data_IF_062517784523
#
_entry.id   IF_062517784523
#
_cell.length_a   1.000
_cell.length_b   1.000
_cell.length_c   1.000
_cell.angle_alpha   90.00
_cell.angle_beta   90.00
_cell.angle_gamma   90.00
#
_symmetry.space_group_name_H-M   'P 1'
#
loop_
_entity.id
_entity.type
_entity.pdbx_description
1 polymer ?
#
# COMPACT_ATOMS: atom_id res chain seq x y z
N UNK A 1 65.75 12.31 -26.65
CA UNK A 1 65.78 10.52 -26.90
C UNK A 1 65.37 10.26 -25.58
N UNK A 2 63.72 9.34 -26.14
CA UNK A 2 63.29 8.90 -24.96
C UNK A 2 64.07 7.63 -24.55
N UNK A 3 64.36 7.54 -23.10
CA UNK A 3 64.50 6.21 -22.92
C UNK A 3 63.97 5.23 -23.17
N UNK A 4 64.72 3.79 -23.20
CA UNK A 4 63.82 2.57 -23.91
C UNK A 4 62.89 2.30 -22.42
N UNK A 5 63.11 2.38 -21.05
CA UNK A 5 62.13 2.09 -20.46
C UNK A 5 60.97 3.48 -20.37
N UNK A 6 60.89 4.45 -20.36
CA UNK A 6 59.89 5.10 -20.32
C UNK A 6 59.07 5.12 -21.71
N UNK A 7 59.55 4.66 -22.51
CA UNK A 7 58.77 4.35 -24.11
C UNK A 7 57.93 2.82 -23.48
N UNK A 8 58.59 1.75 -22.90
CA UNK A 8 57.64 0.41 -22.31
C UNK A 8 56.80 0.98 -21.27
N UNK A 9 57.12 1.67 -20.62
CA UNK A 9 55.55 2.55 -19.22
C UNK A 9 54.97 2.40 -19.95
N UNK A 10 54.83 3.28 -20.86
CA UNK A 10 54.14 4.66 -21.32
C UNK A 10 52.91 3.68 -22.74
N UNK A 11 53.64 2.40 -23.11
CA UNK A 11 53.26 1.68 -24.06
C UNK A 11 52.42 0.48 -23.06
N UNK A 12 52.44 0.33 -21.83
CA UNK A 12 51.97 -0.56 -20.90
C UNK A 12 50.52 0.10 -20.41
N UNK A 13 51.14 1.33 -19.87
CA UNK A 13 49.78 2.18 -19.51
C UNK A 13 48.46 2.33 -20.92
N UNK A 14 48.94 2.19 -22.22
CA UNK A 14 48.22 2.62 -23.37
C UNK A 14 47.56 1.27 -23.59
N UNK A 15 47.89 0.36 -23.39
CA UNK A 15 47.70 -1.07 -22.97
C UNK A 15 46.34 -1.38 -22.26
N UNK A 16 46.46 -1.32 -20.77
CA UNK A 16 45.59 -1.58 -20.08
C UNK A 16 44.41 -0.26 -20.30
N UNK A 17 44.64 0.54 -20.53
CA UNK A 17 43.69 1.81 -20.93
C UNK A 17 42.83 1.60 -22.25
N UNK A 18 43.58 0.33 -22.92
CA UNK A 18 42.57 0.11 -24.08
C UNK A 18 41.74 -1.35 -24.27
N UNK A 19 42.48 -1.90 -23.28
CA UNK A 19 41.57 -2.91 -22.09
C UNK A 19 40.29 -2.65 -21.72
N UNK A 20 40.69 -1.61 -20.88
CA UNK A 20 39.85 -0.77 -19.98
C UNK A 20 38.31 -0.74 -21.03
N UNK A 21 38.76 0.33 -22.13
CA UNK A 21 37.67 0.34 -22.94
C UNK A 21 37.26 -0.73 -23.70
N UNK A 22 37.61 -1.72 -24.34
CA UNK A 22 37.16 -2.73 -25.02
C UNK A 22 36.29 -3.46 -24.26
N UNK A 23 36.58 -3.99 -22.64
CA UNK A 23 35.86 -4.55 -22.06
C UNK A 23 34.62 -3.72 -21.39
N UNK A 24 34.42 -2.44 -21.69
CA UNK A 24 33.14 -1.98 -21.05
C UNK A 24 32.14 -1.87 -22.62
N UNK A 25 33.11 -1.93 -23.57
CA UNK A 25 32.13 -2.48 -24.83
C UNK A 25 31.70 -3.48 -25.21
N UNK A 26 32.15 -4.46 -24.61
CA UNK A 26 31.76 -5.75 -25.25
C UNK A 26 30.55 -6.77 -23.74
N UNK A 27 30.34 -5.55 -22.52
CA UNK A 27 29.51 -5.97 -21.42
C UNK A 27 28.12 -5.46 -22.21
N UNK A 28 28.27 -4.22 -23.34
CA UNK A 28 26.58 -3.25 -23.74
C UNK A 28 26.25 -4.43 -24.89
N UNK A 29 26.93 -5.19 -25.57
CA UNK A 29 26.20 -5.86 -26.71
C UNK A 29 25.79 -7.15 -26.33
N UNK A 30 25.59 -7.46 -25.26
CA UNK A 30 24.90 -8.84 -25.08
C UNK A 30 23.43 -8.46 -24.27
N UNK A 31 22.92 -7.57 -24.12
CA UNK A 31 21.62 -7.08 -23.92
C UNK A 31 21.03 -7.37 -25.59
N UNK A 32 20.10 -8.78 -25.06
CA UNK A 32 19.18 -8.58 -25.84
C UNK A 32 17.60 -8.18 -26.08
N UNK A 33 17.51 -6.96 -26.71
CA UNK A 33 16.12 -5.60 -26.30
C UNK A 33 15.44 -6.17 -26.55
N UNK A 34 14.32 -6.47 -26.19
CA UNK A 34 12.84 -6.17 -26.05
C UNK A 34 12.30 -5.19 -25.69
N UNK A 35 12.40 -4.17 -26.46
CA UNK A 35 11.74 -2.64 -25.95
C UNK A 35 10.09 -2.50 -26.27
N UNK A 36 9.86 -2.73 -25.28
CA UNK A 36 8.17 -2.27 -24.28
C UNK A 36 8.04 -0.96 -24.68
N UNK A 37 8.00 -0.34 -25.68
CA UNK A 37 6.92 1.30 -25.66
C UNK A 37 6.13 1.56 -24.28
N UNK A 38 6.75 2.12 -23.22
CA UNK A 38 5.50 3.08 -22.50
C UNK A 38 5.88 4.67 -22.91
N UNK A 39 4.63 5.16 -23.18
CA UNK A 39 4.44 6.36 -23.97
C UNK A 39 4.51 7.25 -22.43
N UNK A 40 5.61 8.25 -22.67
CA UNK A 40 5.89 9.62 -21.68
C UNK A 40 6.52 9.58 -20.56
N UNK A 41 7.43 9.44 -20.07
CA UNK A 41 7.98 10.37 -18.73
C UNK A 41 9.38 9.64 -18.27
N UNK A 42 10.02 10.49 -18.29
CA UNK A 42 11.58 10.59 -19.12
C UNK A 42 12.56 9.97 -17.79
N UNK A 43 12.12 9.51 -16.18
CA UNK A 43 12.41 8.52 -15.36
C UNK A 43 12.92 7.21 -15.78
N UNK A 44 14.34 6.84 -16.31
CA UNK A 44 14.63 5.62 -16.43
C UNK A 44 14.68 4.78 -15.19
N UNK A 45 13.46 4.01 -14.56
CA UNK A 45 13.75 3.03 -13.32
C UNK A 45 14.38 1.90 -14.10
N UNK A 46 15.99 1.10 -13.31
CA UNK A 46 16.39 0.38 -13.44
C UNK A 46 15.71 -0.83 -12.39
N UNK A 47 14.55 -1.73 -13.22
CA UNK A 47 14.43 -2.98 -12.48
C UNK A 47 15.69 -4.20 -12.54
N UNK A 48 16.11 -4.33 -11.49
CA UNK A 48 16.70 -5.88 -10.92
C UNK A 48 16.00 -7.06 -11.13
N UNK A 49 16.00 -7.48 -12.52
CA UNK A 49 15.56 -9.02 -12.35
C UNK A 49 16.19 -10.15 -11.31
N UNK A 50 16.11 -10.88 -10.51
CA UNK A 50 16.61 -11.65 -10.13
C UNK A 50 17.14 -12.81 -11.06
N UNK A 51 18.05 -13.20 -11.06
CA UNK A 51 18.15 -14.24 -12.34
C UNK A 51 17.40 -15.23 -12.05
N UNK A 52 16.98 -16.58 -13.45
CA UNK A 52 15.96 -17.76 -13.00
C UNK A 52 16.51 -18.63 -12.56
N UNK A 53 16.41 -18.66 -11.16
CA UNK A 53 16.70 -20.17 -10.76
C UNK A 53 15.79 -20.81 -11.10
N UNK A 54 16.33 -22.20 -12.34
CA UNK A 54 15.92 -23.08 -12.27
C UNK A 54 15.56 -24.16 -11.07
N UNK A 55 14.49 -23.65 -9.89
CA UNK A 55 14.75 -24.07 -8.94
C UNK A 55 13.62 -25.79 -8.87
N UNK A 56 14.92 -26.85 -8.77
CA UNK A 56 14.51 -28.00 -8.90
C UNK A 56 13.48 -28.47 -7.29
N UNK A 57 12.00 -28.79 -8.21
CA UNK A 57 11.01 -28.90 -7.44
C UNK A 57 11.31 -29.60 -5.79
N UNK A 58 12.28 -30.59 -5.68
CA UNK A 58 12.83 -31.13 -4.79
C UNK A 58 13.67 -29.87 -3.59
N UNK A 59 14.17 -29.32 -4.23
CA UNK A 59 14.83 -28.21 -3.36
C UNK A 59 14.15 -27.21 -2.40
N UNK A 60 12.92 -26.99 -3.42
CA UNK A 60 11.82 -25.93 -2.79
C UNK A 60 11.15 -26.76 -2.04
N UNK A 61 10.53 -28.32 -1.38
CA UNK A 61 10.09 -28.98 -0.76
C UNK A 61 11.04 -29.12 0.59
N UNK A 62 12.05 -28.77 0.13
CA UNK A 62 13.13 -29.10 1.48
C UNK A 62 13.35 -27.93 2.17
N UNK A 63 13.31 -26.49 1.54
CA UNK A 63 13.61 -25.16 1.91
C UNK A 63 11.90 -24.89 2.90
N UNK A 64 10.63 -25.47 2.52
CA UNK A 64 9.49 -25.02 2.57
C UNK A 64 9.22 -25.82 4.56
N UNK A 65 9.64 -27.31 4.19
CA UNK A 65 9.84 -28.32 5.26
C UNK A 65 10.85 -27.13 6.53
N UNK A 66 11.65 -27.07 6.47
CA UNK A 66 12.59 -26.43 7.28
C UNK A 66 11.59 -24.85 7.64
N UNK A 67 11.38 -24.55 6.95
CA UNK A 67 10.55 -23.32 7.51
C UNK A 67 9.80 -23.54 8.61
N UNK A 68 8.49 -24.55 7.92
CA UNK A 68 7.45 -24.93 8.62
C UNK A 68 7.93 -25.66 10.13
N UNK A 69 9.02 -25.90 10.20
CA UNK A 69 9.74 -26.97 11.45
C UNK A 69 9.80 -25.65 12.57
N UNK A 70 10.57 -24.48 11.56
CA UNK A 70 11.04 -23.08 12.47
C UNK A 70 9.80 -22.23 13.42
N UNK A 71 8.55 -22.57 12.75
CA UNK A 71 6.96 -22.17 13.06
C UNK A 71 6.74 -23.00 14.28
N UNK A 72 7.59 -23.60 15.08
CA UNK A 72 7.11 -24.51 16.25
C UNK A 72 6.28 -23.07 17.20
N UNK A 73 4.96 -22.94 17.11
CA UNK A 73 3.89 -22.27 17.92
C UNK A 73 4.42 -22.64 19.57
N UNK A 74 4.63 -22.14 20.24
CA UNK A 74 4.92 -21.95 21.94
C UNK A 74 3.66 -21.85 21.92
N UNK A 75 2.99 -22.65 21.87
CA UNK A 75 1.55 -22.68 22.52
C UNK A 75 1.52 -22.67 24.30
N UNK A 76 1.50 -21.56 24.95
CA UNK A 76 1.74 -21.01 26.37
C UNK A 76 0.07 -20.61 26.00
N UNK A 77 -0.82 -21.64 25.56
CA UNK A 77 -2.52 -21.11 26.30
C UNK A 77 -2.36 -20.87 27.81
N UNK A 78 -2.14 -20.02 28.42
CA UNK A 78 -2.80 -19.98 30.21
C UNK A 78 -3.82 -18.99 30.14
N UNK A 79 -4.28 -20.20 30.41
CA UNK A 79 -5.48 -19.26 32.03
C UNK A 79 -6.53 -18.05 31.06
N UNK A 80 -7.90 -18.91 31.09
CA UNK A 80 -8.87 -19.10 32.53
C UNK A 80 -9.14 -17.47 33.20
N UNK A 81 -10.09 -16.59 33.09
CA UNK A 81 -10.49 -15.79 33.53
C UNK A 81 -11.76 -16.40 34.11
N UNK A 82 -12.12 -16.31 35.33
CA UNK A 82 -12.81 -16.28 36.21
C UNK A 82 -13.60 -14.66 36.05
N UNK A 83 -14.68 -14.83 36.40
CA UNK A 83 -15.81 -13.64 36.50
C UNK A 83 -16.09 -13.78 38.12
N UNK A 84 -15.57 -12.28 38.77
CA UNK A 84 -16.75 -12.18 40.07
C UNK A 84 -17.69 -11.10 39.72
N UNK A 85 -18.91 -11.54 40.48
CA UNK A 85 -19.84 -10.17 40.50
C UNK A 85 -19.68 -9.66 41.67
N UNK A 86 -20.53 -8.17 41.16
CA UNK A 86 -19.93 -7.55 42.97
C UNK A 86 -19.99 -6.01 42.88
N UNK A 87 -21.34 -5.16 42.77
CA UNK A 87 -21.19 -3.97 43.32
C UNK A 87 -21.06 -2.36 42.71
N UNK A 88 -21.67 -1.86 43.09
CA UNK A 88 -21.92 -0.50 42.46
C UNK A 88 -21.19 0.73 43.04
N UNK A 89 -20.33 1.08 42.58
CA UNK A 89 -19.98 2.83 42.92
C UNK A 89 -19.63 3.74 42.07
N UNK A 90 -20.55 5.14 42.41
CA UNK A 90 -20.44 5.87 41.21
C UNK A 90 -19.42 6.83 41.02
N UNK A 91 -18.11 6.06 40.35
CA UNK A 91 -17.12 6.93 40.47
C UNK A 91 -17.14 7.90 38.96
N UNK A 92 -16.99 9.26 38.84
CA UNK A 92 -16.87 9.69 37.50
C UNK A 92 -15.40 9.41 37.28
N UNK A 93 -15.55 8.03 36.12
CA UNK A 93 -13.72 7.36 35.44
C UNK A 93 -13.69 8.71 34.13
N UNK A 94 -12.49 9.53 34.87
CA UNK A 94 -11.79 9.71 33.79
C UNK A 94 -11.55 8.49 32.48
N UNK A 95 -12.30 8.25 31.50
CA UNK A 95 -11.75 7.20 30.60
C UNK A 95 -10.10 7.32 29.90
N UNK A 96 -9.79 7.26 30.56
CA UNK A 96 -7.86 6.50 29.81
C UNK A 96 -8.24 6.30 28.36
N UNK A 97 -7.93 6.68 27.35
CA UNK A 97 -8.57 6.32 26.51
C UNK A 97 -7.11 5.12 26.21
N UNK A 98 -7.47 3.83 26.68
CA UNK A 98 -6.59 2.71 26.19
C UNK A 98 -6.15 2.81 24.77
N UNK A 99 -5.03 3.05 24.67
CA UNK A 99 -4.50 2.79 23.27
C UNK A 99 -5.02 1.20 22.33
N UNK A 100 -6.07 1.03 22.41
CA UNK A 100 -6.75 -0.22 21.62
C UNK A 100 -6.55 -0.20 20.28
N UNK A 101 -5.02 -1.23 20.24
CA UNK A 101 -4.90 -1.90 19.30
C UNK A 101 -5.97 -2.60 18.05
N UNK A 102 -6.62 -2.86 19.09
CA UNK A 102 -7.40 -3.76 18.34
C UNK A 102 -8.91 -3.18 17.27
N UNK A 103 -8.78 -3.67 16.60
CA UNK A 103 -9.70 -3.54 15.16
C UNK A 103 -11.49 -3.90 16.17
N UNK A 104 -12.00 -2.80 15.46
CA UNK A 104 -13.47 -2.82 16.07
C UNK A 104 -14.14 -3.20 14.77
N UNK A 105 -14.67 -4.56 15.00
CA UNK A 105 -15.33 -5.13 13.87
C UNK A 105 -17.21 -5.43 14.24
N UNK A 106 -17.66 -4.81 13.44
CA UNK A 106 -19.37 -4.69 13.47
C UNK A 106 -19.89 -6.27 13.71
N UNK A 107 -21.37 -6.55 13.99
CA UNK A 107 -21.67 -8.08 13.95
C UNK A 107 -21.73 -7.54 12.64
N UNK A 108 -21.60 -9.22 11.94
CA UNK A 108 -21.56 -9.48 10.91
C UNK A 108 -20.16 -9.14 9.60
N UNK A 109 -19.34 -8.56 10.22
CA UNK A 109 -18.47 -8.46 9.58
C UNK A 109 -17.70 -10.19 8.97
N UNK A 110 -17.65 -9.83 7.28
CA UNK A 110 -17.17 -10.64 6.59
C UNK A 110 -16.19 -10.25 5.71
N UNK A 111 -14.75 -11.02 4.87
CA UNK A 111 -14.34 -10.95 3.90
C UNK A 111 -15.72 -10.88 2.51
N UNK A 112 -15.81 -9.18 1.79
CA UNK A 112 -16.81 -9.04 0.91
C UNK A 112 -16.00 -8.62 -0.08
N UNK A 113 -16.05 -9.29 -1.28
CA UNK A 113 -15.37 -9.05 -2.34
C UNK A 113 -16.52 -8.42 -3.53
N UNK A 114 -16.72 -7.18 -2.86
CA UNK A 114 -17.70 -6.39 -4.23
C UNK A 114 -17.28 -6.92 -6.01
N UNK A 115 -18.15 -6.75 -6.52
CA UNK A 115 -18.26 -6.72 -8.14
C UNK A 115 -17.28 -5.24 -8.84
N UNK A 116 -16.03 -5.22 -8.23
CA UNK A 116 -15.45 -4.33 -8.65
C UNK A 116 -14.31 -4.25 -9.86
N UNK A 117 -14.11 -3.86 -10.81
CA UNK A 117 -12.88 -3.55 -11.74
C UNK A 117 -11.93 -2.24 -11.88
N UNK A 118 -10.77 -2.43 -11.42
CA UNK A 118 -9.86 -1.54 -10.86
C UNK A 118 -9.72 -0.65 -12.59
N UNK A 119 -9.55 -1.44 -13.71
CA UNK A 119 -9.64 -1.15 -14.80
C UNK A 119 -10.12 0.07 -15.35
N UNK A 120 -9.23 0.88 -16.25
CA UNK A 120 -9.85 2.28 -16.36
C UNK A 120 -10.44 3.27 -15.40
N UNK A 121 -10.21 2.68 -14.25
CA UNK A 121 -10.82 4.26 -13.20
C UNK A 121 -9.70 4.85 -12.88
N UNK A 122 -10.44 6.17 -12.78
CA UNK A 122 -9.80 7.78 -12.78
C UNK A 122 -10.15 8.55 -11.25
N UNK A 123 -9.52 8.65 -10.80
CA UNK A 123 -9.81 9.85 -9.47
C UNK A 123 -9.95 11.12 -10.34
N UNK A 124 -10.48 12.30 -9.53
CA UNK A 124 -11.37 13.54 -9.91
C UNK A 124 -11.83 14.34 -8.53
N UNK A 125 -11.50 15.54 -8.51
CA UNK A 125 -12.56 15.89 -7.49
C UNK A 125 -13.17 17.07 -7.75
N UNK A 126 -14.89 16.81 -7.22
CA UNK A 126 -15.61 17.56 -8.22
C UNK A 126 -16.56 17.62 -6.90
N UNK A 127 -17.27 19.51 -7.01
CA UNK A 127 -17.92 19.92 -6.05
C UNK A 127 -17.91 19.83 -4.81
N UNK A 128 -16.57 19.50 -4.19
CA UNK A 128 -16.56 19.17 -2.82
C UNK A 128 -16.58 17.06 -2.77
N UNK A 129 -16.74 16.73 -3.89
CA UNK A 129 -16.53 15.26 -3.13
C UNK A 129 -15.50 14.44 -4.35
N UNK A 130 -14.71 13.45 -3.56
CA UNK A 130 -14.20 12.51 -4.35
C UNK A 130 -14.53 11.65 -5.24
N UNK A 131 -15.02 12.17 -6.95
CA UNK A 131 -15.23 10.97 -7.70
C UNK A 131 -14.00 9.69 -8.12
N UNK A 132 -14.77 8.34 -8.12
CA UNK A 132 -13.84 7.49 -8.97
C UNK A 132 -14.97 7.27 -10.32
N UNK A 133 -14.82 7.37 -11.56
CA UNK A 133 -15.04 7.45 -12.58
C UNK A 133 -14.29 6.74 -13.74
N UNK A 134 -15.16 6.04 -14.61
CA UNK A 134 -14.35 5.64 -15.92
C UNK A 134 -14.89 6.53 -17.01
N UNK A 135 -14.21 6.67 -17.80
CA UNK A 135 -14.46 7.20 -19.43
C UNK A 135 -15.28 6.36 -20.22
N UNK A 136 -16.20 5.76 -20.81
CA UNK A 136 -17.30 4.82 -21.26
C UNK A 136 -17.45 6.25 -22.62
N UNK A 137 -17.78 5.36 -24.06
CA UNK A 137 -18.09 6.01 -25.17
C UNK A 137 -19.68 5.50 -25.53
N UNK A 138 -20.27 6.51 -25.27
CA UNK A 138 -21.86 6.27 -25.71
C UNK A 138 -21.81 6.43 -27.12
N UNK A 139 -22.12 5.54 -27.36
CA UNK A 139 -22.45 4.96 -29.40
C UNK A 139 -24.03 5.44 -29.10
N UNK A 140 -24.22 6.60 -29.40
CA UNK A 140 -25.90 6.71 -29.78
C UNK A 140 -25.90 6.81 -31.39
N UNK A 141 -26.55 5.67 -31.38
CA UNK A 141 -26.91 5.04 -33.07
C UNK A 141 -27.52 5.73 -33.99
N UNK A 142 -27.91 7.12 -33.83
CA UNK A 142 -28.19 7.97 -34.83
C UNK A 142 -27.43 9.21 -35.05
N UNK A 143 -26.23 9.68 -34.31
CA UNK A 143 -25.27 10.67 -34.36
C UNK A 143 -23.49 9.99 -34.63
N UNK A 144 -23.32 10.40 -36.02
CA UNK A 144 -21.29 10.22 -35.67
C UNK A 144 -20.71 10.75 -35.19
N UNK A 145 -20.82 11.23 -33.86
CA UNK A 145 -20.35 11.83 -32.83
C UNK A 145 -19.93 10.85 -31.89
N UNK A 146 -19.04 10.41 -30.85
CA UNK A 146 -18.96 9.89 -29.71
C UNK A 146 -18.54 10.71 -29.08
N UNK A 147 -19.47 11.16 -27.87
CA UNK A 147 -19.01 11.92 -26.63
C UNK A 147 -18.58 10.92 -25.68
N UNK A 148 -17.32 11.40 -25.19
CA UNK A 148 -16.59 10.62 -23.83
C UNK A 148 -18.15 10.71 -22.55
N UNK A 149 -18.51 9.91 -22.16
CA UNK A 149 -19.62 10.04 -20.58
C UNK A 149 -18.40 9.32 -19.43
N UNK A 150 -18.77 9.84 -18.87
CA UNK A 150 -18.06 9.35 -17.19
C UNK A 150 -19.16 8.86 -17.14
N UNK A 151 -18.84 7.90 -16.33
CA UNK A 151 -19.84 6.84 -15.28
C UNK A 151 -18.65 6.92 -14.45
N UNK A 152 -19.59 7.22 -13.19
CA UNK A 152 -19.35 7.40 -11.64
C UNK A 152 -19.50 5.94 -10.60
N UNK A 153 -18.34 5.68 -10.67
CA UNK A 153 -18.61 4.06 -10.20
C UNK A 153 -18.54 4.22 -8.38
N UNK A 154 -17.52 5.69 -7.61
CA UNK A 154 -17.69 5.56 -6.21
C UNK A 154 -17.96 6.79 -6.18
N UNK A 155 -18.61 7.55 -5.26
CA UNK A 155 -18.81 8.64 -4.83
C UNK A 155 -17.92 8.99 -3.45
N UNK A 156 -16.80 9.65 -3.32
CA UNK A 156 -16.37 10.02 -1.31
C UNK A 156 -16.80 11.21 -0.76
N UNK A 157 -16.98 11.07 0.09
CA UNK A 157 -17.18 12.52 0.61
C UNK A 157 -16.04 13.62 1.05
N UNK A 158 -15.78 14.65 0.61
CA UNK A 158 -14.61 15.39 1.13
C UNK A 158 -15.04 15.83 2.69
N UNK A 159 -14.47 15.25 3.52
CA UNK A 159 -14.64 15.53 5.03
C UNK A 159 -13.32 15.91 5.65
N UNK A 160 -13.29 16.81 6.54
CA UNK A 160 -12.29 17.60 6.97
C UNK A 160 -11.65 17.00 8.77
N UNK A 161 -13.48 16.73 9.62
CA UNK A 161 -13.18 16.69 10.78
C UNK A 161 -14.07 15.12 10.81
N UNK A 162 -14.03 14.62 12.07
CA UNK A 162 -13.84 12.85 12.30
C UNK A 162 -15.29 13.32 12.98
N UNK A 163 -16.07 12.25 13.14
CA UNK A 163 -17.27 12.16 13.61
C UNK A 163 -17.20 12.09 15.27
N UNK A 164 -17.93 12.94 15.97
CA UNK A 164 -17.62 12.24 17.84
C UNK A 164 -18.11 10.83 17.85
N UNK A 165 -18.12 10.25 17.34
CA UNK A 165 -18.60 9.18 17.44
C UNK A 165 -18.23 7.82 16.57
N UNK A 166 -17.19 7.01 16.51
CA UNK A 166 -16.59 6.03 15.24
C UNK A 166 -17.52 4.79 15.14
N UNK A 167 -17.44 4.41 14.07
CA UNK A 167 -17.86 3.59 13.37
C UNK A 167 -17.24 2.28 13.52
N UNK A 168 -17.90 1.27 13.83
CA UNK A 168 -16.65 -0.18 13.72
C UNK A 168 -16.85 -1.09 12.28
N UNK A 169 -15.91 -1.61 11.90
CA UNK A 169 -15.92 -2.12 10.05
C UNK A 169 -16.95 -2.59 10.25
N UNK A 170 -17.53 -2.72 9.45
CA UNK A 170 -18.86 -3.71 8.59
C UNK A 170 -18.48 -4.83 7.42
N UNK A 171 -16.90 -4.65 6.66
CA UNK A 171 -16.98 -5.20 5.75
C UNK A 171 -14.81 -5.62 5.90
N UNK A 172 -13.94 -6.07 5.13
CA UNK A 172 -12.95 -6.32 5.28
C UNK A 172 -12.16 -5.07 4.14
N UNK A 173 -13.43 -4.73 3.44
CA UNK A 173 -12.88 -3.68 2.44
C UNK A 173 -13.21 -2.13 3.35
N UNK A 174 -11.93 -1.59 3.21
CA UNK A 174 -11.97 0.07 3.84
C UNK A 174 -11.72 1.26 3.28
N UNK A 175 -11.13 0.77 1.81
CA UNK A 175 -11.13 2.03 0.96
C UNK A 175 -10.80 1.67 -0.08
N UNK A 176 -10.41 2.34 -0.80
CA UNK A 176 -9.81 2.83 -2.42
C UNK A 176 -8.58 2.96 -2.28
N UNK A 177 -7.65 2.90 -3.03
CA UNK A 177 -6.24 3.55 -3.87
C UNK A 177 -5.92 3.85 -4.52
N UNK A 178 -4.94 4.96 -4.92
CA UNK A 178 -5.21 6.02 -5.75
C UNK A 178 -5.21 5.12 -7.35
N UNK A 179 -4.83 3.84 -7.32
CA UNK A 179 -4.52 3.30 -8.95
C UNK A 179 -6.07 2.76 -8.94
N UNK A 180 -7.35 2.72 -7.87
CA UNK A 180 -8.61 2.46 -8.00
C UNK A 180 -8.85 0.42 -7.56
N UNK A 181 -7.85 0.06 -6.91
CA UNK A 181 -7.74 -0.77 -6.49
C UNK A 181 -8.43 -0.83 -4.92
N UNK A 182 -9.12 -1.67 -4.18
CA UNK A 182 -9.53 -1.99 -2.85
C UNK A 182 -8.45 -2.09 -1.89
N UNK A 183 -8.76 -1.44 -0.81
CA UNK A 183 -8.18 -1.53 0.22
C UNK A 183 -8.47 -2.18 1.09
N UNK A 184 -7.76 -3.28 1.36
CA UNK A 184 -8.83 -4.41 2.37
C UNK A 184 -7.47 -4.01 3.55
N UNK A 185 -8.49 -4.26 5.32
CA UNK A 185 -8.17 -4.17 6.22
C UNK A 185 -6.66 -4.63 6.33
N UNK A 186 -7.05 -5.84 6.44
CA UNK A 186 -6.02 -7.31 6.09
C UNK A 186 -4.62 -7.21 5.91
N UNK A 187 -4.65 -6.04 4.49
CA UNK A 187 -3.75 -5.88 3.72
C UNK A 187 -2.65 -4.78 3.93
N UNK A 188 -2.67 -4.80 5.01
CA UNK A 188 -1.57 -3.97 6.37
C UNK A 188 0.28 -4.01 5.70
N UNK A 189 0.80 -5.36 5.12
CA UNK A 189 1.46 -5.93 5.24
C UNK A 189 2.12 -5.69 3.63
N UNK A 190 0.87 -5.11 3.03
CA UNK A 190 1.69 -4.91 1.71
C UNK A 190 1.88 -2.91 1.40
N UNK A 191 1.46 -2.95 2.29
CA UNK A 191 0.97 -1.19 2.26
C UNK A 191 2.49 -0.48 3.19
N UNK A 192 2.81 -1.10 4.37
CA UNK A 192 4.07 -1.07 5.65
C UNK A 192 5.45 -0.64 4.44
N UNK A 193 5.11 -0.84 3.43
CA UNK A 193 6.56 -0.08 2.99
C UNK A 193 6.46 1.62 2.45
N UNK A 194 5.06 2.11 2.33
CA UNK A 194 4.98 3.72 2.54
C UNK A 194 5.56 4.20 3.65
N UNK A 195 6.33 5.42 3.33
CA UNK A 195 6.23 6.16 4.41
C UNK A 195 4.93 7.21 4.89
N UNK A 196 5.12 7.75 6.27
CA UNK A 196 4.59 8.49 7.12
C UNK A 196 3.47 9.97 6.21
N UNK A 197 4.36 10.13 4.84
CA UNK A 197 3.63 11.09 4.30
C UNK A 197 2.88 10.61 2.97
N UNK A 198 3.62 9.87 2.53
CA UNK A 198 2.54 8.76 1.83
C UNK A 198 1.35 8.64 1.05
N UNK A 199 0.59 9.22 0.34
CA UNK A 199 -0.74 8.66 0.47
C UNK A 199 -1.32 7.47 0.02
N UNK A 200 -1.43 6.46 0.59
CA UNK A 200 -2.16 5.48 0.22
C UNK A 200 -2.93 5.20 -0.57
N UNK A 201 -4.41 5.97 -0.29
CA UNK A 201 -6.00 5.99 -0.87
C UNK A 201 -6.64 6.63 0.29
N UNK A 202 -8.00 6.50 0.18
CA UNK A 202 -8.95 6.52 0.70
C UNK A 202 -10.00 6.06 1.30
N UNK A 203 -9.96 6.36 2.83
CA UNK A 203 -11.16 5.39 2.91
C UNK A 203 -12.32 5.24 2.55
N UNK A 204 -13.55 4.32 3.16
CA UNK A 204 -14.75 4.55 2.91
C UNK A 204 -15.67 5.59 2.88
N UNK A 205 -15.23 6.38 3.99
CA UNK A 205 -15.89 7.72 5.25
C UNK A 205 -15.43 8.59 4.52
N UNK A 206 -14.15 8.77 3.59
CA UNK A 206 -14.11 10.27 2.46
C UNK A 206 -12.69 10.89 3.29
N UNK A 207 -11.72 10.03 4.50
CA UNK A 207 -10.39 10.58 4.61
C UNK A 207 -9.25 9.48 4.37
N UNK A 208 -8.46 10.65 3.91
CA UNK A 208 -7.49 9.94 3.64
C UNK A 208 -6.45 8.94 4.42
N UNK A 209 -6.16 7.81 3.85
CA UNK A 209 -4.99 6.85 4.52
C UNK A 209 -3.77 7.36 4.40
N UNK A 210 -2.40 7.11 4.91
CA UNK A 210 -0.95 7.49 4.69
C UNK A 210 -0.20 6.18 4.96
N UNK A 211 0.71 6.07 5.19
CA UNK A 211 1.61 5.12 5.17
C UNK A 211 2.52 5.05 6.60
N UNK A 212 3.38 4.41 6.80
CA UNK A 212 3.73 3.95 8.33
C UNK A 212 3.95 4.68 8.82
N UNK A 213 3.51 5.04 10.35
CA UNK A 213 4.07 5.96 11.11
C UNK A 213 5.07 5.73 12.23
N UNK A 214 6.09 5.66 11.59
CA UNK A 214 7.35 5.37 12.28
C UNK A 214 7.63 6.55 12.73
N UNK A 215 7.01 8.03 13.13
CA UNK A 215 7.47 8.62 13.52
C UNK A 215 6.77 9.23 15.19
N UNK A 216 6.11 8.08 15.27
CA UNK A 216 5.22 7.78 16.34
C UNK A 216 4.04 9.46 16.81
N UNK A 217 3.69 9.37 15.81
CA UNK A 217 2.53 10.46 15.82
C UNK A 217 1.48 9.92 16.81
N UNK A 218 0.44 10.80 17.48
CA UNK A 218 -0.06 10.19 18.23
C UNK A 218 -1.46 10.31 17.66
N UNK A 219 -1.99 8.52 17.38
CA UNK A 219 -3.45 8.30 16.65
C UNK A 219 -4.51 8.46 17.78
N UNK A 220 -5.64 8.55 17.32
CA UNK A 220 -6.42 8.00 18.18
C UNK A 220 -7.49 6.71 18.53
N UNK A 221 -8.07 5.94 18.72
CA UNK A 221 -8.58 4.45 18.79
C UNK A 221 -8.58 3.84 17.09
N UNK A 222 -8.99 4.95 16.32
CA UNK A 222 -9.61 4.79 15.03
C UNK A 222 -8.54 4.65 14.42
N UNK A 223 -6.99 4.94 14.77
CA UNK A 223 -6.08 5.31 14.15
C UNK A 223 -5.46 6.13 13.24
N UNK A 224 -6.41 7.79 13.35
CA UNK A 224 -6.28 8.53 12.42
C UNK A 224 -5.90 10.19 13.64
N UNK A 225 -5.41 10.73 13.20
CA UNK A 225 -5.10 12.16 14.02
C UNK A 225 -5.75 13.55 12.68
N UNK A 226 -5.74 14.47 13.71
CA UNK A 226 -6.27 15.50 12.81
C UNK A 226 -5.05 16.42 12.88
N UNK A 227 -4.09 16.75 11.86
CA UNK A 227 -3.10 17.58 11.39
C UNK A 227 -3.80 18.42 10.57
N UNK A 228 -3.67 19.93 10.68
CA UNK A 228 -3.89 20.99 9.92
C UNK A 228 -5.38 21.61 9.47
N UNK A 229 -5.93 21.19 10.66
CA UNK A 229 -7.87 20.95 10.53
C UNK A 229 -7.93 20.01 9.64
N UNK A 230 -7.61 19.04 9.16
CA UNK A 230 -7.83 17.72 8.56
C UNK A 230 -7.66 16.54 9.28
N UNK A 231 -8.37 15.60 9.44
CA UNK A 231 -8.42 14.21 10.10
C UNK A 231 -7.91 13.35 8.54
N UNK A 232 -7.00 12.22 9.03
CA UNK A 232 -5.94 11.42 8.49
C UNK A 232 -5.89 10.36 9.03
N UNK A 233 -5.63 9.17 8.65
CA UNK A 233 -5.43 7.74 9.15
C UNK A 233 -4.08 7.81 8.81
N UNK A 234 -3.41 6.81 9.80
CA UNK A 234 -2.07 6.59 9.37
C UNK A 234 -2.00 4.79 9.88
N UNK A 235 -0.86 3.79 9.20
CA UNK A 235 -1.01 3.33 9.44
C UNK A 235 -0.02 3.02 10.37
N UNK A 236 -0.32 1.56 11.15
CA UNK A 236 0.34 1.50 12.69
C UNK A 236 1.36 0.14 12.66
N UNK A 237 2.11 -0.12 13.07
CA UNK A 237 2.98 -1.75 13.60
C UNK A 237 2.60 -2.48 14.52
N UNK A 238 1.97 -1.38 15.69
CA UNK A 238 1.02 -1.85 16.80
C UNK A 238 -0.65 -2.54 16.32
N UNK A 239 -0.89 -1.98 15.84
CA UNK A 239 -2.21 -2.67 15.37
C UNK A 239 -2.92 -3.67 14.71
N UNK A 240 -3.32 -4.12 15.01
CA UNK A 240 -3.70 -5.55 13.82
C UNK A 240 -3.99 -5.24 12.29
N UNK A 241 -4.88 -4.46 12.13
CA UNK A 241 -5.03 -3.76 10.97
C UNK A 241 -4.59 -2.72 10.40
N UNK A 242 -5.03 -2.18 9.15
CA UNK A 242 -4.82 -0.62 8.83
C UNK A 242 -5.13 0.08 9.52
N UNK A 243 -6.78 -0.08 9.78
CA UNK A 243 -7.57 1.04 10.15
C UNK A 243 -8.17 0.41 11.52
N UNK A 244 -8.66 0.77 12.63
CA UNK A 244 -9.08 0.69 14.17
C UNK A 244 -10.66 0.43 13.60
N UNK A 245 -11.13 1.34 13.28
CA UNK A 245 -12.47 1.94 12.75
C UNK A 245 -12.75 3.22 11.90
N UNK A 246 -13.85 2.88 11.46
CA UNK A 246 -14.56 4.53 11.06
C UNK A 246 -14.61 6.02 11.49
N UNK A 247 -13.95 6.91 11.34
CA UNK A 247 -14.11 8.44 12.05
C UNK A 247 -15.25 8.83 11.05
N UNK A 248 -15.71 8.36 10.35
CA UNK A 248 -17.17 8.67 9.67
C UNK A 248 -17.81 7.99 9.81
N UNK A 249 -18.88 8.54 8.59
CA UNK A 249 -19.91 7.41 7.71
C UNK A 249 -19.38 6.67 6.70
N UNK A 250 -19.41 5.28 6.81
CA UNK A 250 -18.58 4.58 5.57
C UNK A 250 -19.85 4.76 4.18
N UNK A 251 -19.22 5.01 2.61
CA UNK A 251 -20.30 4.71 1.87
C UNK A 251 -20.09 3.14 2.30
N UNK A 252 -21.22 2.35 1.29
CA UNK A 252 -21.11 0.86 0.55
C UNK A 252 -20.52 1.27 -0.77
N UNK A 253 -20.20 -0.03 -0.95
CA UNK A 253 -19.68 -0.29 -2.55
C UNK A 253 -20.45 -0.84 -3.06
#
# INVERSE_FOLDING_TARGET
MLRTRDFLLFLLTVAFLMTGIVSTIDFEAKEQWYSFNFIDGDDKYEAWLPEERELNREELLETMKEKVAKININNKLASVITAPEGDNDDSVVVVEEENSNVVSRCAGYGATDPLWSPSGLKFDVVEGARILYREIIDVNDSASTTVPVREIVLQLPLKSVPFGKSQCLSQSVIGVALDGSLIHNEDYTAYKVFGVETLVGYALDGFPIYGLNETGIKTDGCGGVVENGQYHYYLSSEREGMIGCFSGTPVSL
#
